data_IF_912810992769
#
_entry.id   IF_912810992769
#
_cell.length_a   1.000
_cell.length_b   1.000
_cell.length_c   1.000
_cell.angle_alpha   90.00
_cell.angle_beta   90.00
_cell.angle_gamma   90.00
#
_symmetry.space_group_name_H-M   'P 1'
#
loop_
_entity.id
_entity.type
_entity.pdbx_description
1 polymer ?
#
# COMPACT_ATOMS: atom_id res chain seq x y z
N UNK A 1 -25.05 -12.69 -7.36
CA UNK A 1 -23.34 -13.20 -7.52
C UNK A 1 -22.45 -12.50 -7.34
N UNK A 2 -22.36 -12.56 -5.81
CA UNK A 2 -21.70 -11.34 -5.17
C UNK A 2 -19.88 -11.85 -5.29
N UNK A 3 -19.63 -11.29 -6.16
CA UNK A 3 -18.11 -11.14 -5.93
C UNK A 3 -17.70 -10.04 -4.99
N UNK A 4 -17.69 -11.01 -3.80
CA UNK A 4 -16.85 -10.41 -2.76
C UNK A 4 -15.49 -10.33 -3.05
N UNK A 5 -14.96 -9.27 -3.98
CA UNK A 5 -13.76 -9.13 -4.13
C UNK A 5 -13.22 -9.39 -2.45
N UNK A 6 -12.61 -10.28 -2.10
CA UNK A 6 -11.92 -10.05 -0.85
C UNK A 6 -11.32 -9.52 -1.02
N UNK A 7 -11.07 -7.81 -0.52
CA UNK A 7 -10.25 -6.66 -0.91
C UNK A 7 -9.36 -6.86 0.06
N UNK A 8 -8.05 -7.47 0.10
CA UNK A 8 -7.13 -7.20 1.45
C UNK A 8 -6.99 -6.06 2.22
N UNK A 9 -7.67 -5.13 1.87
CA UNK A 9 -7.32 -3.70 2.77
C UNK A 9 -8.82 -4.10 3.45
N UNK A 10 -9.23 -3.71 4.67
CA UNK A 10 -10.19 -3.52 5.04
C UNK A 10 -10.54 -2.24 4.67
N UNK A 11 -12.20 -1.92 4.59
CA UNK A 11 -12.79 -0.48 4.75
C UNK A 11 -12.37 0.44 5.67
N UNK A 12 -11.64 0.03 6.70
CA UNK A 12 -11.70 0.78 8.03
C UNK A 12 -10.31 1.41 7.24
N UNK A 13 -9.54 1.30 6.87
CA UNK A 13 -8.52 1.23 6.31
C UNK A 13 -8.23 2.96 5.48
N UNK A 14 -9.45 2.23 4.58
CA UNK A 14 -9.94 3.28 3.32
C UNK A 14 -10.45 4.68 4.57
N UNK A 15 -11.36 4.98 5.47
CA UNK A 15 -11.62 5.86 5.55
C UNK A 15 -10.46 6.10 7.07
N UNK A 16 -9.71 5.59 7.45
CA UNK A 16 -8.65 6.08 8.42
C UNK A 16 -7.35 7.02 7.23
N UNK A 17 -7.45 6.21 6.02
CA UNK A 17 -6.74 7.01 5.12
C UNK A 17 -7.10 8.39 4.70
N UNK A 18 -8.09 8.47 4.45
CA UNK A 18 -9.02 9.69 3.93
C UNK A 18 -9.33 10.72 5.32
N UNK A 19 -9.39 10.53 6.40
CA UNK A 19 -8.73 11.35 7.51
C UNK A 19 -7.38 11.27 7.35
N UNK A 20 -6.84 10.65 7.81
CA UNK A 20 -4.84 11.06 7.35
C UNK A 20 -4.41 11.93 6.20
N UNK A 21 -5.76 11.80 5.04
CA UNK A 21 -5.25 12.90 4.15
C UNK A 21 -6.60 14.35 4.35
N UNK A 22 -7.40 13.91 4.92
CA UNK A 22 -8.10 15.41 5.32
C UNK A 22 -9.09 15.58 3.98
N UNK A 23 -9.23 14.07 3.32
CA UNK A 23 -10.22 13.88 2.19
C UNK A 23 -11.84 13.83 3.09
N UNK A 24 -12.76 14.08 2.50
CA UNK A 24 -13.87 14.22 3.32
C UNK A 24 -14.89 13.91 2.42
N UNK A 25 -15.15 14.50 0.81
CA UNK A 25 -15.74 13.30 -0.14
C UNK A 25 -15.58 12.02 -0.72
N UNK A 26 -16.20 11.50 -1.21
CA UNK A 26 -16.33 10.01 -1.69
C UNK A 26 -15.84 9.67 -3.00
N UNK A 27 -15.54 11.03 -3.51
CA UNK A 27 -15.57 11.05 -5.29
C UNK A 27 -14.35 10.42 -5.95
N UNK A 28 -13.10 10.04 -4.76
CA UNK A 28 -11.72 9.78 -5.32
C UNK A 28 -11.70 8.37 -4.28
N UNK A 29 -13.01 7.71 -3.31
CA UNK A 29 -12.72 6.74 -2.92
C UNK A 29 -12.13 5.23 -3.76
N UNK A 30 -12.56 5.32 -5.03
CA UNK A 30 -12.28 3.97 -5.87
C UNK A 30 -10.60 4.29 -6.26
N UNK A 31 -9.89 5.16 -6.60
CA UNK A 31 -8.19 5.63 -6.86
C UNK A 31 -7.92 5.38 -5.29
N UNK A 32 -8.29 6.02 -4.18
CA UNK A 32 -7.65 6.01 -3.04
C UNK A 32 -7.87 4.34 -2.53
N UNK A 33 -8.41 3.70 -3.00
CA UNK A 33 -8.71 2.38 -2.68
C UNK A 33 -7.91 1.29 -3.57
N UNK A 34 -7.52 1.64 -4.74
CA UNK A 34 -6.70 1.31 -5.57
C UNK A 34 -5.04 1.25 -5.53
N UNK A 35 -5.04 2.55 -4.89
CA UNK A 35 -4.26 3.62 -4.08
C UNK A 35 -3.33 2.29 -2.72
N UNK A 36 -4.20 1.96 -1.78
CA UNK A 36 -4.12 1.65 -0.51
C UNK A 36 -3.57 -0.18 -1.36
N UNK A 37 -4.40 -0.54 -1.96
CA UNK A 37 -4.04 -2.24 -2.72
C UNK A 37 -2.61 -1.92 -3.24
N UNK A 38 -2.40 -1.36 -3.83
CA UNK A 38 -0.82 -1.61 -4.71
C UNK A 38 0.28 -0.93 -3.53
N UNK A 39 -0.45 -0.10 -2.77
CA UNK A 39 0.63 0.29 -1.66
C UNK A 39 0.79 -0.94 -0.79
N UNK A 40 0.27 -1.62 -0.46
CA UNK A 40 0.30 -2.61 0.77
C UNK A 40 0.69 -4.09 0.25
N UNK A 41 0.23 -4.36 -1.34
CA UNK A 41 1.09 -5.10 -2.42
C UNK A 41 2.85 -5.16 -1.94
N UNK A 42 2.70 -3.88 -2.18
CA UNK A 42 4.51 -3.21 -2.88
C UNK A 42 5.24 -3.64 -0.95
N UNK A 43 4.44 -3.42 0.04
CA UNK A 43 4.82 -3.55 1.20
C UNK A 43 5.02 -4.81 1.35
N UNK A 44 3.91 -5.75 1.49
CA UNK A 44 4.30 -7.07 1.45
C UNK A 44 5.28 -7.75 0.67
N UNK A 45 5.54 -7.38 -0.88
CA UNK A 45 6.55 -7.74 -1.52
C UNK A 45 7.80 -7.74 -1.62
N UNK A 46 8.10 -6.05 -1.08
CA UNK A 46 9.36 -5.34 -1.41
C UNK A 46 9.98 -4.81 -0.06
N UNK A 47 9.21 -4.69 0.62
CA UNK A 47 9.26 -4.35 2.36
C UNK A 47 9.74 -5.58 3.19
N UNK A 48 8.77 -6.26 3.15
CA UNK A 48 9.11 -7.85 4.05
C UNK A 48 9.63 -8.96 3.06
N UNK A 49 9.37 -8.45 1.67
CA UNK A 49 10.53 -9.71 0.61
C UNK A 49 9.72 -11.15 0.95
N UNK A 50 8.20 -11.00 1.25
CA UNK A 50 7.24 -11.89 1.20
C UNK A 50 6.50 -12.21 -0.04
N UNK A 51 6.19 -14.33 -0.51
CA UNK A 51 5.18 -14.12 -1.51
C UNK A 51 3.67 -13.80 -1.37
N UNK A 52 3.12 -13.57 -2.24
CA UNK A 52 1.91 -13.66 -3.01
C UNK A 52 1.13 -14.79 -2.72
N UNK A 53 -0.16 -15.00 -1.77
CA UNK A 53 -0.71 -16.30 -2.18
C UNK A 53 -1.56 -15.95 -3.25
N UNK A 54 -1.92 -16.59 -4.29
CA UNK A 54 -2.77 -16.31 -5.58
C UNK A 54 -2.95 -15.28 -5.87
N UNK A 55 -1.86 -14.10 -6.29
CA UNK A 55 -2.14 -12.97 -6.96
C UNK A 55 -2.14 -11.84 -5.28
N UNK A 56 -2.51 -12.29 -4.12
CA UNK A 56 -2.79 -11.13 -2.97
C UNK A 56 -2.19 -11.56 -1.69
N UNK A 57 -2.04 -10.60 -0.69
CA UNK A 57 -1.43 -11.13 0.75
C UNK A 57 -1.86 -12.17 1.55
N UNK A 58 -1.33 -13.06 2.11
CA UNK A 58 -1.43 -13.68 3.57
C UNK A 58 -2.29 -13.18 3.93
N UNK A 59 -3.81 -13.16 4.45
CA UNK A 59 -4.25 -12.06 5.82
C UNK A 59 -4.03 -12.82 6.72
N UNK A 60 -4.00 -14.68 6.82
CA UNK A 60 -3.50 -15.15 8.22
C UNK A 60 -2.25 -14.61 8.96
N UNK A 61 -1.27 -14.35 8.01
CA UNK A 61 -0.05 -13.72 8.48
C UNK A 61 -0.06 -13.00 9.83
N UNK A 62 0.74 -12.70 10.49
CA UNK A 62 0.38 -11.70 11.98
C UNK A 62 0.86 -10.32 11.40
N UNK A 63 1.69 -10.36 10.39
CA UNK A 63 1.76 -8.49 9.98
C UNK A 63 0.97 -8.35 8.68
N UNK A 64 -0.02 -8.99 8.61
CA UNK A 64 -0.70 -8.87 7.20
C UNK A 64 -2.30 -7.20 7.49
N UNK A 65 -2.00 -7.48 9.03
CA UNK A 65 -3.13 -6.50 9.32
C UNK A 65 -2.86 -5.50 10.77
N UNK A 66 -1.13 -5.93 10.84
CA UNK A 66 -0.72 -4.95 11.85
C UNK A 66 -0.68 -3.70 11.85
N UNK A 67 -0.26 -3.03 12.95
CA UNK A 67 -0.51 -1.77 12.85
C UNK A 67 0.70 -0.54 11.90
N UNK A 68 1.92 -1.56 11.99
CA UNK A 68 3.24 -1.03 11.10
C UNK A 68 2.97 -1.37 9.68
N UNK A 69 2.32 -2.52 9.73
CA UNK A 69 2.11 -2.43 8.03
C UNK A 69 1.06 -1.60 7.67
N UNK A 70 -0.30 -1.16 8.06
CA UNK A 70 -1.07 -0.15 8.22
C UNK A 70 0.15 1.27 7.90
N UNK A 71 0.21 1.56 8.57
CA UNK A 71 0.99 2.84 9.06
C UNK A 71 1.95 3.27 7.38
N UNK A 72 2.79 1.82 6.84
CA UNK A 72 3.63 2.15 5.87
C UNK A 72 2.85 2.00 4.51
N UNK A 73 1.46 1.18 4.59
CA UNK A 73 0.79 1.35 3.52
C UNK A 73 0.50 2.51 3.35
N UNK A 74 0.09 3.42 4.52
CA UNK A 74 -0.59 4.68 3.89
C UNK A 74 0.64 5.68 3.89
N UNK A 75 1.74 5.33 4.32
CA UNK A 75 2.56 6.20 3.76
C UNK A 75 3.31 6.33 2.56
N UNK A 76 3.30 5.14 1.84
CA UNK A 76 3.40 4.80 0.56
C UNK A 76 1.71 5.47 -0.70
N UNK A 77 1.20 4.75 -0.44
CA UNK A 77 -0.41 5.34 -0.77
C UNK A 77 -0.42 7.23 -1.02
N UNK A 78 -0.01 7.66 0.32
CA UNK A 78 -0.47 9.11 0.21
C UNK A 78 0.79 9.48 -0.87
N UNK A 79 1.82 9.16 -0.77
CA UNK A 79 2.91 8.90 -1.96
C UNK A 79 2.43 8.97 -3.41
N UNK A 80 1.71 7.78 -3.45
CA UNK A 80 0.71 7.65 -4.58
C UNK A 80 -0.27 8.55 -5.30
N UNK A 81 -0.95 9.23 -4.50
CA UNK A 81 -1.80 10.61 -4.68
C UNK A 81 -1.46 11.75 -4.51
N UNK A 82 0.11 12.32 -4.05
CA UNK A 82 0.83 13.26 -4.27
C UNK A 82 1.40 13.11 -5.59
N UNK A 83 1.42 12.12 -6.10
CA UNK A 83 2.61 12.20 -7.34
C UNK A 83 1.73 10.32 -7.96
N UNK A 84 0.98 10.64 -9.31
CA UNK A 84 0.43 9.71 -10.02
C UNK A 84 1.57 8.78 -10.61
N UNK A 85 2.42 10.03 -11.38
CA UNK A 85 3.63 8.88 -12.14
C UNK A 85 4.01 8.24 -11.22
N UNK A 86 4.00 7.99 -9.93
CA UNK A 86 4.96 7.15 -8.98
C UNK A 86 4.27 6.06 -8.89
N UNK A 87 3.28 6.34 -9.09
CA UNK A 87 1.71 5.20 -8.97
C UNK A 87 2.10 4.28 -10.16
N UNK A 88 1.92 4.80 -11.52
CA UNK A 88 2.00 4.15 -12.45
C UNK A 88 3.65 2.86 -12.48
N UNK A 89 4.36 3.56 -11.96
CA UNK A 89 5.54 2.63 -11.95
C UNK A 89 5.63 1.53 -10.61
N UNK A 90 4.74 2.04 -9.71
CA UNK A 90 4.74 1.05 -8.53
C UNK A 90 3.84 -0.05 -8.87
N UNK A 91 2.77 -0.10 -9.43
CA UNK A 91 1.66 -0.72 -10.53
C UNK A 91 2.46 -1.85 -11.00
N UNK A 92 3.55 -1.69 -12.08
CA UNK A 92 4.50 -2.42 -13.14
C UNK A 92 5.40 -3.27 -12.46
N UNK A 93 6.26 -2.59 -11.16
CA UNK A 93 7.06 -2.96 -11.20
C UNK A 93 7.13 -4.39 -9.99
N UNK A 94 7.91 -5.18 -10.76
CA UNK A 94 8.24 -6.52 -9.88
C UNK A 94 9.52 -6.25 -9.28
N UNK A 95 10.33 -5.95 -9.04
CA UNK A 95 12.12 -5.34 -8.71
C UNK A 95 11.66 -4.83 -7.29
N UNK A 96 12.67 -5.95 -6.63
CA UNK A 96 12.61 -5.74 -5.16
C UNK A 96 12.95 -4.69 -4.11
N UNK A 97 13.34 -3.29 -4.88
CA UNK A 97 14.19 -2.12 -4.71
C UNK A 97 14.03 -0.77 -4.54
N UNK A 98 12.52 -0.85 -5.40
CA UNK A 98 11.84 0.34 -5.51
C UNK A 98 10.77 1.04 -4.57
N UNK A 99 10.07 0.23 -3.54
CA UNK A 99 9.62 1.20 -2.32
C UNK A 99 11.01 1.77 -1.30
N UNK A 100 11.91 1.15 -2.02
CA UNK A 100 13.46 1.89 -0.54
C UNK A 100 13.22 3.23 -0.96
N UNK A 101 13.10 3.53 -2.41
CA UNK A 101 13.46 4.73 -3.70
C UNK A 101 12.14 5.75 -3.17
N UNK A 102 11.31 4.71 -3.47
CA UNK A 102 10.04 5.98 -3.50
C UNK A 102 9.77 6.40 -1.67
N UNK A 103 10.14 5.22 -0.83
CA UNK A 103 10.27 5.92 0.50
C UNK A 103 11.16 6.99 0.83
N UNK A 104 12.43 6.92 0.11
CA UNK A 104 13.66 7.96 0.01
C UNK A 104 13.59 8.68 0.88
N UNK A 105 14.93 8.34 1.69
CA UNK A 105 15.89 8.99 2.60
C UNK A 105 15.38 9.43 4.25
N UNK A 106 13.99 9.13 4.36
CA UNK A 106 13.52 9.47 5.91
C UNK A 106 13.98 8.08 6.85
N UNK A 107 14.51 7.09 5.99
CA UNK A 107 15.55 5.99 6.98
C UNK A 107 16.66 5.87 6.55
N UNK A 108 17.85 6.72 7.44
CA UNK A 108 19.46 6.71 7.19
C UNK A 108 19.48 5.08 6.70
N UNK A 109 20.02 4.75 5.39
CA UNK A 109 20.97 3.39 5.42
C UNK A 109 22.13 3.81 5.53
N UNK A 110 22.56 3.20 6.57
CA UNK A 110 24.38 2.91 6.87
C UNK A 110 25.03 2.64 5.25
N UNK A 111 25.90 3.64 4.77
CA UNK A 111 26.89 3.09 3.73
C UNK A 111 27.64 1.98 4.24
N UNK A 112 27.51 0.94 3.34
CA UNK A 112 28.16 -0.35 3.39
C UNK A 112 28.51 -0.09 1.65
#
# INVERSE_FOLDING_TARGET
>A
MDLLIETSIPLEWLNSFKNHLRIYDDLQDEALFEYLQIARKNIWTQFYNFKLVNGDIDITHPWANDLITKRATFHLAATYVVNPDIFAKGSQVIDDKNIYRILGDRVFYGAY
#
